data_IF_873436871007
#
_entry.id   IF_873436871007
#
_cell.length_a   1.000
_cell.length_b   1.000
_cell.length_c   1.000
_cell.angle_alpha   90.00
_cell.angle_beta   90.00
_cell.angle_gamma   90.00
#
_symmetry.space_group_name_H-M   'P 1'
#
loop_
_entity.id
_entity.type
_entity.pdbx_description
1 polymer ?
#
# COMPACT_ATOMS: atom_id res chain seq x y z
N UNK A 1 -34.48 18.69 11.89
CA UNK A 1 -33.45 18.24 11.54
C UNK A 1 -32.29 19.00 11.27
N UNK A 2 -31.14 19.17 11.84
CA UNK A 2 -29.86 20.15 11.78
C UNK A 2 -28.60 19.45 11.11
N UNK A 3 -27.80 19.90 11.01
CA UNK A 3 -27.06 19.25 10.54
C UNK A 3 -26.23 17.78 11.60
N UNK A 4 -26.16 18.59 13.15
CA UNK A 4 -25.35 17.49 14.23
C UNK A 4 -26.79 16.64 14.63
N UNK A 5 -27.99 16.80 14.49
CA UNK A 5 -28.29 15.82 14.66
C UNK A 5 -28.58 14.30 13.66
N UNK A 6 -28.64 15.02 12.24
CA UNK A 6 -28.60 14.04 11.04
C UNK A 6 -27.50 13.84 11.26
N UNK A 7 -26.12 13.91 11.80
CA UNK A 7 -24.75 12.90 11.99
C UNK A 7 -25.05 11.95 13.04
N UNK A 8 -25.94 12.60 13.87
CA UNK A 8 -26.16 10.99 15.32
C UNK A 8 -26.88 10.64 14.72
N UNK A 9 -28.14 10.55 13.87
CA UNK A 9 -29.04 9.85 13.08
C UNK A 9 -28.06 8.81 12.03
N UNK A 10 -26.94 9.63 11.53
CA UNK A 10 -26.21 8.46 10.82
C UNK A 10 -25.48 7.70 11.27
N UNK A 11 -25.06 7.71 13.12
CA UNK A 11 -24.22 6.30 13.59
C UNK A 11 -24.87 5.32 13.66
N UNK A 12 -26.13 5.15 13.69
CA UNK A 12 -27.10 4.16 13.76
C UNK A 12 -28.26 4.50 13.46
N UNK A 13 -28.72 4.10 12.22
CA UNK A 13 -30.04 4.43 11.52
C UNK A 13 -30.38 2.72 10.74
N UNK A 14 -31.80 2.80 10.45
CA UNK A 14 -32.82 1.46 9.74
C UNK A 14 -32.87 2.04 8.09
N UNK A 15 -32.24 1.07 7.61
CA UNK A 15 -32.91 1.32 6.12
C UNK A 15 -33.45 -0.24 5.57
N UNK A 16 -34.69 -0.10 4.64
CA UNK A 16 -35.22 -1.08 4.42
C UNK A 16 -35.36 -2.44 5.67
N UNK A 17 -35.72 -2.67 6.47
CA UNK A 17 -35.37 -3.47 7.81
C UNK A 17 -34.64 -3.19 8.41
N UNK A 18 -33.06 -3.54 7.72
CA UNK A 18 -31.80 -3.70 8.39
C UNK A 18 -30.90 -2.54 8.90
N UNK A 19 -30.81 -2.58 10.20
CA UNK A 19 -29.89 -1.77 10.82
C UNK A 19 -28.23 -1.43 10.15
N UNK A 20 -28.20 -0.23 9.88
CA UNK A 20 -26.75 0.84 9.65
C UNK A 20 -25.70 1.22 10.57
N UNK A 21 -24.87 0.83 10.68
CA UNK A 21 -23.89 1.34 11.49
C UNK A 21 -22.70 2.54 10.39
N UNK A 22 -22.58 3.57 11.43
CA UNK A 22 -21.02 4.20 10.61
C UNK A 22 -20.26 4.53 12.09
N UNK A 23 -19.55 3.79 11.50
CA UNK A 23 -17.89 4.57 12.57
C UNK A 23 -17.68 6.30 12.36
N UNK A 24 -16.43 6.79 13.28
CA UNK A 24 -15.95 8.06 13.11
C UNK A 24 -15.61 8.50 11.24
N UNK A 25 -15.02 7.44 10.89
CA UNK A 25 -14.74 8.00 9.50
C UNK A 25 -15.85 8.13 8.16
N UNK A 26 -16.93 6.91 8.24
CA UNK A 26 -17.86 6.95 7.53
C UNK A 26 -18.79 8.05 8.13
N UNK A 27 -18.87 9.13 9.02
CA UNK A 27 -19.59 9.87 9.45
C UNK A 27 -18.52 11.44 8.79
N UNK A 28 -17.19 11.11 9.08
CA UNK A 28 -16.34 12.33 9.10
C UNK A 28 -16.35 12.49 7.24
N UNK A 29 -16.48 11.15 6.21
CA UNK A 29 -16.67 11.45 4.89
C UNK A 29 -17.76 11.94 4.70
N UNK A 30 -18.99 12.03 5.32
CA UNK A 30 -20.33 12.43 5.17
C UNK A 30 -20.77 14.01 5.35
N UNK A 31 -20.13 14.31 6.78
CA UNK A 31 -20.07 15.60 6.97
C UNK A 31 -18.93 16.96 5.79
N UNK A 32 -18.03 15.88 5.42
CA UNK A 32 -16.83 16.69 4.39
C UNK A 32 -17.63 16.90 3.19
N UNK A 33 -18.47 15.96 2.64
CA UNK A 33 -19.60 16.08 1.32
C UNK A 33 -20.87 17.18 1.37
N UNK A 34 -21.23 17.05 2.85
CA UNK A 34 -22.08 18.66 2.98
C UNK A 34 -21.09 19.79 3.33
N UNK A 35 -20.14 19.73 4.24
CA UNK A 35 -19.30 21.13 3.81
C UNK A 35 -19.03 20.90 2.34
N UNK A 36 -18.60 20.68 1.66
CA UNK A 36 -18.51 20.50 0.20
C UNK A 36 -19.59 21.70 -0.43
N UNK A 37 -21.13 20.79 -0.74
CA UNK A 37 -22.19 21.18 -0.79
C UNK A 37 -22.27 22.57 -0.24
N UNK A 38 -22.42 22.70 0.78
CA UNK A 38 -22.95 24.33 1.64
C UNK A 38 -21.45 25.07 0.83
N UNK A 39 -20.40 24.92 0.53
CA UNK A 39 -19.51 25.80 0.33
C UNK A 39 -19.27 26.03 -0.93
N UNK A 40 -19.76 25.23 -1.64
CA UNK A 40 -19.86 25.62 -3.05
C UNK A 40 -21.34 26.59 -3.37
N UNK A 41 -22.45 25.98 -2.66
CA UNK A 41 -24.02 27.26 -2.51
C UNK A 41 -23.14 29.01 -2.17
N UNK A 42 -22.47 28.81 -0.96
CA UNK A 42 -22.04 29.94 -0.22
C UNK A 42 -20.84 30.67 -1.12
N UNK A 43 -20.24 30.21 -1.78
CA UNK A 43 -19.34 31.10 -2.92
C UNK A 43 -19.63 31.29 -4.24
N UNK A 44 -21.43 30.76 -4.24
CA UNK A 44 -21.98 31.42 -5.18
C UNK A 44 -23.00 32.33 -4.69
N UNK A 45 -22.92 32.99 -3.26
CA UNK A 45 -23.73 34.04 -3.13
C UNK A 45 -25.38 33.30 -3.06
N UNK A 46 -25.31 32.43 -2.88
CA UNK A 46 -27.08 30.94 -3.07
C UNK A 46 -27.49 30.99 -1.42
N UNK A 47 -26.28 31.43 -0.64
CA UNK A 47 -27.12 31.55 0.81
C UNK A 47 -26.06 32.50 1.75
N UNK A 48 -26.35 32.75 2.80
CA UNK A 48 -25.41 33.96 2.88
C UNK A 48 -25.04 33.24 4.35
N UNK A 49 -24.90 31.97 4.96
CA UNK A 49 -24.13 31.11 6.11
C UNK A 49 -24.22 30.00 5.40
N UNK A 50 -22.79 29.26 5.76
CA UNK A 50 -22.34 28.07 5.60
C UNK A 50 -23.00 27.25 6.72
N UNK A 51 -23.92 26.66 7.15
CA UNK A 51 -24.22 25.66 8.44
C UNK A 51 -23.37 24.59 8.64
N UNK A 52 -22.36 24.29 7.91
CA UNK A 52 -21.77 22.85 7.90
C UNK A 52 -20.81 23.16 8.15
N UNK A 53 -19.89 24.86 8.58
CA UNK A 53 -18.68 25.37 8.87
C UNK A 53 -18.56 25.15 10.04
N UNK A 54 -19.29 25.16 10.99
CA UNK A 54 -19.22 25.24 12.74
C UNK A 54 -19.41 23.75 13.52
N UNK A 55 -19.92 22.84 12.54
CA UNK A 55 -20.21 21.62 13.06
C UNK A 55 -18.32 20.82 12.96
N UNK A 56 -18.47 20.29 14.46
CA UNK A 56 -17.02 19.45 14.41
C UNK A 56 -16.82 18.53 13.66
N UNK A 57 -15.58 17.99 13.25
CA UNK A 57 -15.20 16.94 12.86
C UNK A 57 -15.18 15.91 13.59
N UNK A 58 -15.65 14.60 13.92
CA UNK A 58 -15.58 13.58 14.69
C UNK A 58 -13.94 13.40 14.70
N UNK A 59 -13.27 13.13 16.12
CA UNK A 59 -11.77 12.87 16.06
C UNK A 59 -12.26 11.38 15.66
N UNK A 60 -10.97 11.31 15.16
CA UNK A 60 -10.76 9.90 14.58
C UNK A 60 -9.40 9.41 15.13
N UNK A 61 -9.96 8.30 15.37
CA UNK A 61 -8.67 7.01 16.43
C UNK A 61 -7.69 6.50 15.21
N UNK A 62 -6.53 6.29 15.25
CA UNK A 62 -5.70 5.96 14.66
C UNK A 62 -5.36 4.54 14.84
N UNK A 63 -5.53 4.18 13.53
CA UNK A 63 -5.65 2.09 13.18
C UNK A 63 -4.48 2.00 13.57
N UNK A 64 -3.97 1.01 13.82
CA UNK A 64 -2.57 0.39 13.32
C UNK A 64 -2.26 0.42 12.35
N UNK A 65 -1.46 0.31 11.58
CA UNK A 65 -1.21 0.54 9.29
C UNK A 65 -0.62 -1.45 10.03
N UNK A 66 -2.36 -1.98 9.39
CA UNK A 66 -1.93 -3.66 9.17
C UNK A 66 -0.82 -3.70 7.83
N UNK A 67 0.05 -4.13 8.31
CA UNK A 67 1.35 -5.21 7.16
C UNK A 67 1.66 -5.86 7.38
N UNK A 68 2.38 -6.54 6.17
CA UNK A 68 3.00 -8.24 6.45
C UNK A 68 3.98 -7.62 6.81
N UNK A 69 4.72 -8.39 7.66
CA UNK A 69 6.40 -9.18 8.33
C UNK A 69 7.23 -9.72 6.75
N UNK A 70 8.63 -9.21 7.65
CA UNK A 70 9.24 -10.24 6.06
C UNK A 70 9.20 -11.63 5.96
N UNK A 71 9.03 -12.46 7.22
CA UNK A 71 8.70 -13.73 7.27
C UNK A 71 7.43 -13.88 6.27
N UNK A 72 6.53 -12.95 6.58
CA UNK A 72 4.81 -13.23 5.86
C UNK A 72 5.17 -13.01 4.54
N UNK A 73 6.03 -12.18 4.05
CA UNK A 73 6.10 -12.12 2.55
C UNK A 73 6.66 -13.40 1.77
N UNK A 74 7.68 -13.60 2.55
CA UNK A 74 8.29 -14.87 2.12
C UNK A 74 7.11 -15.84 1.78
N UNK A 75 6.49 -16.26 2.53
CA UNK A 75 5.61 -17.46 3.14
C UNK A 75 4.29 -17.12 2.33
N UNK A 76 4.00 -16.07 1.49
CA UNK A 76 2.77 -15.65 0.83
C UNK A 76 3.69 -15.47 -0.69
N UNK A 77 4.83 -15.00 -1.44
CA UNK A 77 5.03 -15.83 -2.41
C UNK A 77 5.53 -17.30 -2.29
N UNK A 78 5.66 -18.09 -1.76
CA UNK A 78 5.62 -19.84 -1.64
C UNK A 78 4.64 -19.82 -1.97
N UNK A 79 3.75 -19.90 -1.07
CA UNK A 79 2.22 -19.97 -1.14
C UNK A 79 1.39 -20.00 -2.59
N UNK A 80 1.67 -18.76 -3.21
CA UNK A 80 1.45 -18.41 -4.34
C UNK A 80 2.26 -19.35 -5.43
N UNK A 81 3.61 -19.62 -5.53
CA UNK A 81 4.09 -20.23 -6.12
C UNK A 81 3.31 -22.09 -6.31
N UNK A 82 3.60 -22.33 -5.03
CA UNK A 82 3.62 -23.56 -4.84
C UNK A 82 1.70 -23.88 -4.56
N UNK A 83 1.36 -23.56 -3.58
CA UNK A 83 -0.56 -23.65 -4.00
C UNK A 83 -0.24 -24.69 -3.20
N UNK A 84 0.42 -24.82 -2.15
CA UNK A 84 0.04 -26.04 -1.45
C UNK A 84 -0.98 -26.26 -0.45
N UNK A 85 -1.33 -24.89 -0.04
CA UNK A 85 -2.79 -24.82 1.06
C UNK A 85 -3.96 -24.69 0.06
N UNK A 86 -3.93 -24.83 -1.14
CA UNK A 86 -5.51 -24.33 -1.95
C UNK A 86 -6.12 -25.96 -1.79
N UNK A 87 -7.24 -25.75 -1.92
CA UNK A 87 -8.25 -26.64 -1.99
C UNK A 87 -8.14 -27.55 -3.25
N UNK A 88 -8.44 -28.64 -3.29
CA UNK A 88 -8.26 -28.97 -4.67
C UNK A 88 -9.03 -28.38 -5.84
N UNK A 89 -10.01 -28.30 -5.56
CA UNK A 89 -11.10 -27.43 -6.75
C UNK A 89 -10.12 -25.77 -6.65
N UNK A 90 -9.39 -25.35 -5.98
CA UNK A 90 -8.95 -24.01 -6.41
C UNK A 90 -7.39 -24.45 -7.13
N UNK A 91 -6.62 -25.74 -6.70
CA UNK A 91 -5.80 -26.25 -7.48
C UNK A 91 -5.69 -26.20 -8.75
N UNK A 92 -6.45 -26.60 -9.60
CA UNK A 92 -6.96 -26.86 -10.74
C UNK A 92 -6.68 -25.85 -11.70
N UNK A 93 -7.71 -24.32 -10.96
CA UNK A 93 -7.54 -23.25 -11.23
C UNK A 93 -5.70 -22.59 -11.21
N UNK A 94 -4.56 -22.39 -9.66
CA UNK A 94 -3.99 -22.20 -9.79
C UNK A 94 -2.78 -23.01 -10.64
N UNK A 95 -3.01 -24.21 -11.21
CA UNK A 95 -1.92 -24.69 -12.05
C UNK A 95 -2.06 -23.56 -13.84
N UNK A 96 -3.06 -22.95 -13.76
CA UNK A 96 -3.45 -22.19 -15.18
C UNK A 96 -2.79 -20.66 -15.01
N UNK A 97 -3.01 -20.41 -13.54
CA UNK A 97 -2.92 -18.51 -13.11
C UNK A 97 -1.10 -18.51 -12.02
N UNK A 98 -0.92 -19.47 -11.97
CA UNK A 98 0.00 -19.32 -11.07
C UNK A 98 1.35 -18.61 -11.23
N UNK A 99 1.92 -18.52 -12.56
CA UNK A 99 3.00 -17.44 -13.68
C UNK A 99 2.23 -16.39 -13.02
N UNK A 100 0.75 -15.51 -13.43
CA UNK A 100 0.48 -14.39 -13.61
C UNK A 100 0.27 -14.12 -12.12
N UNK A 101 -0.21 -14.59 -11.41
CA UNK A 101 -0.43 -14.42 -9.71
C UNK A 101 0.82 -14.00 -9.35
N UNK A 102 1.92 -15.06 -9.59
CA UNK A 102 3.11 -14.29 -8.93
C UNK A 102 4.02 -13.68 -9.06
N UNK A 103 3.62 -13.09 -10.92
CA UNK A 103 3.76 -11.81 -11.49
C UNK A 103 3.65 -10.95 -10.61
N UNK A 104 1.66 -10.79 -10.35
CA UNK A 104 1.46 -9.66 -9.71
C UNK A 104 1.68 -9.70 -8.47
N UNK A 105 1.98 -10.12 -7.62
CA UNK A 105 1.71 -10.56 -6.52
C UNK A 105 3.69 -9.48 -6.36
N UNK A 106 4.56 -10.18 -6.70
CA UNK A 106 5.67 -10.12 -6.81
C UNK A 106 5.91 -8.69 -6.96
N UNK A 107 5.87 -8.08 -8.56
CA UNK A 107 5.00 -6.39 -8.78
C UNK A 107 4.08 -5.64 -7.93
N UNK A 108 3.58 -6.11 -6.98
CA UNK A 108 2.79 -5.21 -5.96
C UNK A 108 4.07 -4.83 -4.82
N UNK A 109 4.34 -6.02 -4.02
CA UNK A 109 5.37 -5.95 -3.49
C UNK A 109 6.54 -5.58 -3.64
N UNK A 110 7.75 -5.38 -4.76
CA UNK A 110 8.48 -5.00 -5.01
C UNK A 110 8.58 -3.56 -5.53
N UNK A 111 7.45 -2.77 -6.23
CA UNK A 111 7.39 -1.65 -6.72
C UNK A 111 6.28 -1.03 -5.67
N UNK A 112 5.66 -1.41 -5.10
CA UNK A 112 4.54 -0.26 -4.60
C UNK A 112 3.69 -0.04 -5.00
N UNK A 113 3.65 -0.18 -6.64
CA UNK A 113 2.53 0.70 -7.44
C UNK A 113 1.00 0.16 -6.77
N UNK A 114 0.18 1.33 -7.28
CA UNK A 114 -1.34 0.90 -6.91
C UNK A 114 -2.39 -0.33 -8.02
N UNK A 115 -3.69 -0.89 -7.21
CA UNK A 115 -3.80 -2.08 -8.21
C UNK A 115 -4.35 -1.52 -9.65
N UNK A 116 -5.08 -0.31 -9.59
CA UNK A 116 -5.28 0.26 -10.57
C UNK A 116 -3.90 0.49 -11.94
N UNK A 117 -2.81 1.03 -11.27
CA UNK A 117 -1.71 1.22 -11.78
C UNK A 117 -1.36 -0.34 -12.71
N UNK A 118 -1.72 -1.16 -11.61
CA UNK A 118 -1.15 -2.18 -12.05
C UNK A 118 -1.89 -2.94 -13.11
N UNK A 119 -2.68 -2.69 -12.82
CA UNK A 119 -3.77 -3.49 -13.96
C UNK A 119 -4.01 -3.34 -15.37
N UNK A 120 -3.69 -1.75 -15.82
CA UNK A 120 -3.59 -0.70 -16.67
C UNK A 120 -2.32 -1.15 -17.32
N UNK A 121 -1.32 -1.86 -17.17
CA UNK A 121 -0.08 -1.83 -17.77
C UNK A 121 -0.21 -2.41 -18.96
N UNK A 122 0.45 -2.39 -19.82
CA UNK A 122 0.56 -2.78 -20.83
C UNK A 122 1.31 -3.41 -21.41
N UNK A 123 1.80 -4.66 -22.47
CA UNK A 123 3.06 -4.96 -22.75
C UNK A 123 4.88 -4.54 -22.92
N UNK A 124 4.22 -3.43 -23.81
CA UNK A 124 5.14 -2.02 -23.82
C UNK A 124 5.54 -0.99 -22.91
N UNK A 125 5.05 -1.49 -21.74
CA UNK A 125 4.86 -0.05 -20.57
C UNK A 125 6.33 -1.14 -19.99
N UNK A 126 6.63 -2.20 -19.90
CA UNK A 126 8.02 -2.57 -19.53
C UNK A 126 8.95 -3.11 -19.82
N UNK A 127 10.40 -1.66 -19.23
CA UNK A 127 11.81 -1.89 -20.15
C UNK A 127 12.11 -2.25 -19.14
N UNK A 128 12.87 -4.00 -19.96
CA UNK A 128 13.87 -4.74 -18.79
C UNK A 128 15.19 -4.74 -19.05
N UNK A 129 15.46 -3.58 -19.86
CA UNK A 129 17.00 -3.19 -20.10
C UNK A 129 17.29 -1.98 -18.78
N UNK A 130 16.03 -1.67 -18.52
CA UNK A 130 16.73 -0.62 -17.19
C UNK A 130 15.80 -1.02 -16.43
N UNK A 131 14.86 -2.78 -16.06
CA UNK A 131 14.16 -3.05 -14.67
C UNK A 131 13.34 -1.85 -14.22
N UNK A 132 12.27 -1.13 -15.15
CA UNK A 132 11.18 -0.03 -14.79
C UNK A 132 9.76 -0.33 -15.78
N UNK A 133 8.71 0.11 -15.19
CA UNK A 133 8.03 -0.07 -15.74
C UNK A 133 7.12 1.50 -15.81
N UNK A 134 6.56 1.79 -16.96
CA UNK A 134 6.04 2.89 -16.99
C UNK A 134 4.24 3.31 -16.54
N UNK A 135 4.09 3.92 -15.63
CA UNK A 135 2.80 3.45 -14.86
C UNK A 135 1.35 5.15 -15.28
N UNK A 136 1.04 4.77 -14.73
CA UNK A 136 -0.27 5.83 -14.99
C UNK A 136 -1.00 6.52 -13.92
N UNK A 137 -0.21 7.40 -13.54
CA UNK A 137 -0.79 8.00 -11.94
C UNK A 137 -2.24 9.06 -11.82
N UNK A 138 -2.82 9.00 -11.18
CA UNK A 138 -3.74 9.85 -11.24
C UNK A 138 -3.96 11.31 -11.57
N UNK A 139 -4.69 11.58 -12.44
CA UNK A 139 -4.38 13.14 -13.52
C UNK A 139 -3.44 13.10 -14.33
N UNK A 140 -3.29 12.03 -15.33
CA UNK A 140 -2.21 11.59 -16.41
C UNK A 140 -0.75 12.05 -16.54
N UNK A 141 -0.61 11.70 -15.14
CA UNK A 141 1.29 12.01 -15.18
C UNK A 141 1.79 10.61 -15.24
N UNK A 142 2.40 10.07 -16.35
CA UNK A 142 3.31 9.03 -16.43
C UNK A 142 4.63 9.15 -15.33
N UNK A 143 4.97 8.39 -15.12
CA UNK A 143 6.30 7.93 -14.07
C UNK A 143 6.89 6.87 -14.22
N UNK A 144 8.09 6.42 -14.68
CA UNK A 144 8.77 5.24 -14.37
C UNK A 144 8.88 4.91 -12.98
N UNK A 145 8.86 3.69 -12.86
CA UNK A 145 9.04 2.80 -11.35
C UNK A 145 9.62 2.10 -11.19
N UNK A 146 10.85 1.88 -10.78
CA UNK A 146 12.02 0.40 -11.19
C UNK A 146 11.41 -0.73 -9.79
N UNK A 147 12.28 -1.84 -10.59
CA UNK A 147 12.10 -2.79 -10.11
C UNK A 147 13.43 -3.71 -9.61
N UNK A 148 13.43 -4.86 -8.49
CA UNK A 148 14.80 -5.56 -8.84
C UNK A 148 14.63 -6.51 -8.93
N UNK A 149 15.25 -7.73 -9.69
CA UNK A 149 15.59 -8.96 -9.90
C UNK A 149 14.48 -10.13 -10.09
N UNK A 150 13.97 -10.05 -9.02
CA UNK A 150 12.74 -10.61 -8.46
C UNK A 150 11.49 -10.53 -9.09
N UNK A 151 11.23 -9.01 -9.35
CA UNK A 151 10.28 -8.83 -10.12
C UNK A 151 10.70 -9.40 -11.31
N UNK A 152 11.76 -8.66 -12.11
CA UNK A 152 11.96 -9.22 -13.51
C UNK A 152 11.77 -10.52 -13.75
N UNK A 153 12.49 -11.55 -13.06
CA UNK A 153 12.01 -12.91 -13.25
C UNK A 153 10.69 -13.90 -13.06
N UNK A 154 10.39 -12.71 -12.40
CA UNK A 154 8.53 -13.18 -12.18
C UNK A 154 7.75 -12.60 -13.45
N UNK A 155 7.94 -11.68 -14.03
CA UNK A 155 7.78 -10.65 -14.98
C UNK A 155 7.80 -11.68 -16.11
N UNK A 156 9.59 -11.75 -16.74
CA UNK A 156 9.85 -12.74 -17.39
C UNK A 156 9.05 -13.86 -17.58
N UNK A 157 9.49 -15.05 -16.57
CA UNK A 157 8.22 -16.61 -16.46
C UNK A 157 7.07 -16.40 -17.03
N UNK A 158 6.06 -14.71 -16.33
CA UNK A 158 5.11 -14.93 -16.63
C UNK A 158 4.93 -14.69 -18.29
N UNK A 159 5.31 -13.59 -18.78
CA UNK A 159 5.44 -13.26 -20.59
C UNK A 159 5.78 -14.00 -21.71
N UNK A 160 6.50 -15.57 -21.00
CA UNK A 160 6.84 -16.64 -21.76
C UNK A 160 5.70 -17.23 -21.85
N UNK A 161 4.42 -17.18 -20.67
CA UNK A 161 3.11 -18.16 -20.88
C UNK A 161 2.06 -16.95 -21.56
N UNK A 162 2.21 -15.68 -21.19
CA UNK A 162 1.72 -14.85 -21.75
C UNK A 162 1.11 -14.72 -22.98
N UNK A 163 2.61 -14.42 -24.14
CA UNK A 163 2.81 -14.23 -25.15
C UNK A 163 1.90 -15.89 -26.29
N UNK A 164 1.73 -17.06 -25.30
CA UNK A 164 1.06 -18.08 -26.16
C UNK A 164 -0.48 -17.85 -26.14
N UNK A 165 -1.09 -16.79 -24.96
CA UNK A 165 -2.60 -16.68 -24.85
C UNK A 165 -2.48 -15.36 -26.21
N UNK A 166 -3.82 -15.93 -26.73
CA UNK A 166 -4.15 -15.23 -27.74
C UNK A 166 -5.70 -14.43 -27.04
N UNK A 167 -4.75 -12.87 -26.69
CA UNK A 167 -6.06 -12.43 -26.33
C UNK A 167 -7.11 -11.57 -26.48
N UNK A 168 -8.36 -11.43 -26.17
CA UNK A 168 -9.70 -10.71 -26.73
C UNK A 168 -9.55 -9.72 -27.45
N UNK A 169 -9.65 -9.20 -28.10
CA UNK A 169 -10.09 -7.78 -29.12
C UNK A 169 -9.89 -6.52 -28.16
N UNK A 170 -9.33 -5.79 -28.24
CA UNK A 170 -9.39 -5.13 -26.85
C UNK A 170 -8.74 -4.75 -25.51
N UNK A 171 -8.08 -6.03 -25.68
CA UNK A 171 -6.98 -7.11 -24.55
C UNK A 171 -5.34 -7.02 -25.23
N UNK A 172 -5.34 -7.21 -26.93
CA UNK A 172 -3.92 -7.76 -26.99
C UNK A 172 -3.09 -7.31 -26.29
N UNK A 173 -2.83 -6.13 -25.56
CA UNK A 173 -1.82 -5.26 -25.31
C UNK A 173 -1.51 -5.39 -23.87
N UNK A 174 -2.59 -5.76 -23.26
CA UNK A 174 -2.60 -5.81 -22.07
C UNK A 174 -2.08 -6.81 -20.99
N UNK A 175 -1.10 -6.05 -20.08
CA UNK A 175 0.17 -7.08 -19.59
C UNK A 175 -0.72 -8.51 -18.80
N UNK A 176 -1.26 -7.94 -18.24
CA UNK A 176 -2.14 -9.42 -17.15
C UNK A 176 -3.67 -9.56 -17.76
N UNK A 177 -3.83 -10.54 -18.02
CA UNK A 177 -5.09 -11.45 -18.71
C UNK A 177 -5.75 -11.98 -17.42
N UNK A 178 -6.91 -12.40 -17.92
CA UNK A 178 -7.82 -12.55 -16.94
C UNK A 178 -7.95 -14.60 -17.70
N UNK A 179 -8.73 -15.20 -16.70
CA UNK A 179 -8.63 -16.65 -17.57
C UNK A 179 -9.70 -16.66 -19.26
N UNK A 180 -10.73 -15.64 -18.85
CA UNK A 180 -11.24 -15.15 -19.95
C UNK A 180 -10.57 -14.26 -21.06
N UNK A 181 -9.08 -14.02 -21.23
CA UNK A 181 -8.14 -14.06 -21.75
C UNK A 181 -8.71 -11.80 -22.31
N UNK A 182 -9.72 -10.92 -21.33
CA UNK A 182 -9.60 -10.20 -21.19
C UNK A 182 -8.47 -9.77 -20.14
N UNK A 183 -8.28 -7.98 -20.16
CA UNK A 183 -7.18 -7.43 -19.23
C UNK A 183 -7.81 -7.88 -18.00
N UNK A 184 -7.24 -7.90 -16.93
CA UNK A 184 -7.33 -8.19 -15.39
C UNK A 184 -8.14 -7.11 -14.95
N UNK A 185 -8.80 -7.21 -14.45
CA UNK A 185 -9.98 -6.09 -13.62
C UNK A 185 -9.30 -5.76 -12.17
N UNK A 186 -9.49 -4.57 -11.70
CA UNK A 186 -9.22 -4.39 -10.33
C UNK A 186 -9.58 -5.10 -9.25
N UNK A 187 -10.73 -5.85 -9.50
CA UNK A 187 -11.34 -6.31 -8.33
C UNK A 187 -10.78 -7.89 -8.40
N UNK A 188 -10.24 -8.49 -9.04
CA UNK A 188 -9.92 -10.06 -9.84
C UNK A 188 -8.13 -9.95 -8.76
N UNK A 189 -7.72 -8.79 -9.11
CA UNK A 189 -6.55 -8.63 -8.48
C UNK A 189 -6.89 -8.61 -6.56
N UNK A 190 -7.85 -8.07 -5.99
CA UNK A 190 -8.05 -7.76 -4.96
C UNK A 190 -8.59 -9.12 -4.25
N UNK A 191 -9.17 -10.18 -5.15
CA UNK A 191 -9.55 -11.12 -4.90
C UNK A 191 -8.32 -12.05 -4.88
N UNK A 192 -7.47 -12.10 -5.77
CA UNK A 192 -6.04 -13.02 -5.48
C UNK A 192 -5.48 -12.83 -4.54
N UNK A 193 -5.41 -11.78 -3.74
CA UNK A 193 -4.60 -11.10 -3.11
C UNK A 193 -5.02 -11.84 -1.64
N UNK A 194 -6.58 -11.61 -1.53
CA UNK A 194 -7.42 -12.11 -0.35
C UNK A 194 -7.02 -13.28 -0.45
N UNK A 195 -7.20 -14.20 -1.32
CA UNK A 195 -7.36 -15.50 -1.50
C UNK A 195 -5.98 -16.10 -1.11
N UNK A 196 -4.84 -15.47 -1.41
CA UNK A 196 -3.43 -16.22 -0.84
C UNK A 196 -3.20 -15.72 0.43
N UNK A 197 -3.14 -14.27 0.87
CA UNK A 197 -2.94 -13.88 2.09
C UNK A 197 -4.34 -14.26 3.27
N UNK A 198 -5.06 -15.21 3.20
CA UNK A 198 -5.72 -15.81 4.10
C UNK A 198 -5.06 -16.83 4.47
N UNK A 199 -4.33 -17.73 3.51
CA UNK A 199 -4.02 -19.16 4.04
C UNK A 199 -2.45 -18.89 4.51
N UNK A 200 -1.63 -17.09 4.95
CA UNK A 200 -0.59 -17.30 5.66
C UNK A 200 -1.30 -16.58 7.01
N UNK A 201 -2.17 -15.73 6.87
CA UNK A 201 -2.64 -14.75 7.94
C UNK A 201 -4.35 -14.70 8.35
N UNK A 202 -4.58 -15.54 9.26
CA UNK A 202 -6.26 -15.18 9.49
C UNK A 202 -6.50 -13.63 10.44
N UNK A 203 -5.26 -13.28 11.09
CA UNK A 203 -5.45 -12.15 11.81
C UNK A 203 -5.51 -10.96 10.86
N UNK A 204 -4.98 -10.86 9.59
CA UNK A 204 -4.85 -9.40 8.83
C UNK A 204 -5.49 -9.57 7.91
N UNK A 205 -6.45 -8.21 7.62
CA UNK A 205 -7.32 -9.01 6.50
C UNK A 205 -6.01 -7.78 5.14
N UNK A 206 -5.64 -8.04 4.42
CA UNK A 206 -4.62 -7.88 3.10
C UNK A 206 -5.55 -7.48 2.10
N UNK A 207 -4.97 -6.67 1.76
CA UNK A 207 -5.31 -5.96 0.22
C UNK A 207 -4.04 -5.03 -0.62
N UNK A 208 -4.30 -5.34 -1.81
CA UNK A 208 -3.48 -4.39 -2.56
C UNK A 208 -2.55 -3.51 -1.65
N UNK A 209 -3.87 -2.60 -1.32
CA UNK A 209 -3.36 -1.53 -0.48
C UNK A 209 -2.23 -1.81 0.66
N UNK A 210 -2.17 -2.54 1.05
CA UNK A 210 -1.67 -3.13 2.31
C UNK A 210 -0.39 -3.78 2.06
N UNK A 211 0.07 -4.28 0.53
CA UNK A 211 0.83 -4.71 0.32
C UNK A 211 1.81 -3.53 -0.19
N UNK A 212 1.49 -2.78 -0.90
CA UNK A 212 1.85 -1.38 -1.18
C UNK A 212 2.52 -0.70 0.45
N UNK A 213 1.65 -0.64 1.27
CA UNK A 213 1.93 -0.34 2.69
C UNK A 213 3.64 -1.09 3.07
N UNK A 214 2.78 -3.00 2.92
CA UNK A 214 4.05 -3.25 2.95
C UNK A 214 5.50 -3.05 2.44
N UNK A 215 5.64 -2.48 1.29
CA UNK A 215 6.56 -2.16 0.31
C UNK A 215 7.06 -0.68 1.04
N UNK A 216 6.36 0.16 1.08
CA UNK A 216 6.61 1.69 1.47
C UNK A 216 7.46 1.41 3.35
N UNK A 217 6.74 0.52 4.01
CA UNK A 217 7.27 -0.17 5.35
C UNK A 217 8.88 -0.53 5.35
N UNK A 218 8.92 -1.26 4.29
CA UNK A 218 10.62 -1.93 3.92
C UNK A 218 11.58 -1.03 3.77
N UNK A 219 11.03 -0.21 2.90
CA UNK A 219 11.56 1.08 2.23
C UNK A 219 12.12 2.33 2.94
N UNK A 220 11.00 2.46 4.11
CA UNK A 220 11.63 3.14 5.06
C UNK A 220 12.69 2.47 5.94
N UNK A 221 12.18 1.37 6.21
CA UNK A 221 13.11 0.49 7.13
C UNK A 221 14.61 0.46 6.78
N UNK A 222 14.86 0.16 5.74
CA UNK A 222 15.97 0.51 4.82
C UNK A 222 17.08 1.63 4.37
N UNK A 223 16.11 2.45 3.75
CA UNK A 223 16.50 4.07 3.94
C UNK A 223 16.85 4.68 4.94
N UNK A 224 15.72 5.27 5.98
CA UNK A 224 15.61 6.14 6.55
C UNK A 224 14.73 7.90 6.07
N UNK A 225 14.73 7.06 4.52
CA UNK A 225 14.23 8.46 4.28
C UNK A 225 12.79 8.47 3.84
N UNK A 226 11.77 9.29 4.17
CA UNK A 226 10.43 9.38 4.31
C UNK A 226 10.16 10.39 3.16
N UNK A 227 11.00 11.03 2.34
CA UNK A 227 11.14 11.39 1.20
C UNK A 227 10.92 10.96 -0.24
N UNK A 228 11.82 10.20 0.29
CA UNK A 228 12.33 8.41 -1.21
C UNK A 228 10.60 7.93 -0.88
N UNK A 229 10.42 7.71 -0.21
CA UNK A 229 9.44 6.71 0.25
C UNK A 229 7.78 7.45 0.13
N UNK A 230 7.79 8.48 -0.45
CA UNK A 230 6.76 9.65 -0.51
C UNK A 230 7.03 9.55 -2.18
N UNK A 231 8.10 9.90 -2.87
CA UNK A 231 8.15 9.94 -3.70
C UNK A 231 8.03 8.83 -5.15
N UNK A 232 8.41 7.81 -4.59
CA UNK A 232 8.13 6.22 -5.07
C UNK A 232 7.02 6.03 -4.75
N UNK A 233 6.08 6.16 -3.67
CA UNK A 233 4.88 5.82 -3.91
C UNK A 233 3.95 6.99 -4.56
N UNK A 234 4.75 8.14 -4.60
CA UNK A 234 3.60 9.30 -5.68
C UNK A 234 2.86 9.66 -5.11
N UNK A 235 3.02 10.60 -3.25
CA UNK A 235 2.21 10.78 -2.72
C UNK A 235 2.50 12.06 -2.88
N UNK A 236 1.59 13.15 -2.67
CA UNK A 236 1.27 14.36 -3.33
C UNK A 236 1.91 15.00 -1.96
N UNK A 237 1.74 14.41 -0.75
CA UNK A 237 1.76 14.88 0.72
C UNK A 237 2.39 14.58 1.56
N UNK A 238 3.84 14.83 1.91
CA UNK A 238 4.49 14.29 2.65
C UNK A 238 4.33 13.72 4.16
N UNK A 239 3.26 14.97 4.03
CA UNK A 239 2.95 14.72 6.01
C UNK A 239 1.71 13.06 5.91
N UNK A 240 1.08 13.08 4.60
CA UNK A 240 0.57 11.41 4.79
C UNK A 240 1.39 10.83 5.05
N UNK A 241 2.58 10.56 4.50
CA UNK A 241 3.58 9.50 4.48
C UNK A 241 3.89 9.69 5.68
N UNK A 242 4.53 10.97 6.50
CA UNK A 242 4.94 11.38 8.13
C UNK A 242 3.99 10.07 9.13
N UNK A 243 2.51 10.44 9.19
CA UNK A 243 1.65 9.83 9.92
C UNK A 243 1.56 8.43 9.62
N UNK A 244 2.24 8.07 9.06
CA UNK A 244 1.72 6.53 8.36
C UNK A 244 3.26 5.45 9.01
N UNK A 245 4.00 6.42 8.62
CA UNK A 245 5.73 5.88 9.46
C UNK A 245 6.31 6.54 10.90
N UNK A 246 5.32 7.51 11.51
CA UNK A 246 5.48 7.65 12.49
C UNK A 246 5.88 6.87 13.53
N UNK A 247 5.58 5.69 14.28
CA UNK A 247 5.62 4.79 14.69
C UNK A 247 7.12 4.07 14.36
N UNK A 248 7.35 3.81 13.08
CA UNK A 248 8.70 3.54 12.66
C UNK A 248 9.53 4.48 13.18
N UNK A 249 9.77 5.85 13.31
CA UNK A 249 10.58 7.00 13.43
C UNK A 249 10.70 6.92 14.93
N UNK A 250 9.64 6.42 15.95
CA UNK A 250 9.81 6.32 17.55
C UNK A 250 10.77 4.84 17.85
N UNK A 251 10.63 3.97 17.14
CA UNK A 251 11.22 2.69 16.89
C UNK A 251 12.51 2.85 16.87
N UNK A 252 12.93 4.12 15.65
CA UNK A 252 14.27 4.16 15.28
C UNK A 252 15.29 5.64 16.42
N UNK A 253 14.44 5.97 16.68
CA UNK A 253 15.48 6.89 17.94
C UNK A 253 14.97 6.19 19.17
N UNK A 254 14.59 5.04 19.39
CA UNK A 254 14.79 4.77 20.48
C UNK A 254 16.27 3.69 20.29
N UNK A 255 16.39 3.17 19.69
CA UNK A 255 17.81 2.47 18.71
C UNK A 255 18.79 3.66 17.73
N UNK A 256 18.61 4.59 18.09
CA UNK A 256 19.57 5.84 17.70
C UNK A 256 21.02 5.56 18.88
N UNK A 257 21.01 5.55 20.15
CA UNK A 257 21.55 5.92 20.97
C UNK A 257 22.92 4.57 21.09
N UNK A 258 22.45 3.58 20.36
CA UNK A 258 23.05 2.13 20.48
C UNK A 258 24.36 2.58 18.77
N UNK A 259 23.96 3.26 18.27
CA UNK A 259 25.01 3.96 16.93
C UNK A 259 25.99 5.24 17.34
N UNK A 260 25.87 5.62 18.25
CA UNK A 260 26.29 6.65 18.95
C UNK A 260 27.59 5.62 20.11
N UNK A 261 29.14 5.10 19.85
CA UNK A 261 29.76 4.74 20.02
C UNK A 261 30.87 6.15 20.67
N UNK A 262 30.41 7.47 20.85
CA UNK A 262 31.67 8.30 21.17
C UNK A 262 31.84 8.72 22.21
N UNK A 263 31.10 7.95 23.36
CA UNK A 263 31.56 8.30 25.18
C UNK A 263 32.45 7.07 25.63
N UNK A 264 32.77 6.51 24.82
CA UNK A 264 33.32 5.10 26.14
C UNK A 264 34.92 5.33 25.42
N UNK A 265 35.45 6.32 24.96
CA UNK A 265 36.83 6.06 24.48
C UNK A 265 37.77 7.39 25.32
N UNK A 266 36.69 7.85 26.45
CA UNK A 266 37.33 8.97 27.33
C UNK A 266 38.23 8.30 29.15
N UNK A 267 37.95 7.55 29.24
CA UNK A 267 38.28 6.94 30.44
C UNK A 267 39.70 6.47 30.43
N UNK A 268 40.38 5.47 29.25
CA UNK A 268 41.37 4.85 29.65
C UNK A 268 42.74 5.59 29.00
N UNK A 269 42.60 6.63 28.81
CA UNK A 269 43.54 7.37 28.31
C UNK A 269 44.59 8.34 29.23
N UNK A 270 44.11 8.89 30.57
CA UNK A 270 44.18 9.92 30.78
C UNK A 270 45.15 9.09 32.75
N UNK A 271 45.23 7.52 32.76
CA UNK A 271 46.44 7.41 33.91
C UNK A 271 47.26 6.75 33.65
N UNK A 272 48.09 6.92 32.45
CA UNK A 272 49.28 6.13 32.39
C UNK A 272 50.32 7.46 32.14
N UNK A 273 50.19 8.54 32.69
CA UNK A 273 51.30 9.80 32.29
C UNK A 273 51.48 10.51 33.67
N UNK A 274 51.81 9.64 34.64
CA UNK A 274 51.67 10.05 36.36
C UNK A 274 52.56 9.11 36.83
N UNK A 275 53.98 8.30 36.39
CA UNK A 275 54.72 7.21 37.14
C UNK A 275 55.95 8.07 36.37
N UNK A 276 56.54 9.36 36.81
CA UNK A 276 57.87 9.61 36.92
C UNK A 276 58.28 9.95 38.14
N UNK A 277 59.30 8.26 37.83
CA UNK A 277 60.27 7.86 39.00
C UNK A 277 61.11 9.42 39.75
N UNK A 278 61.02 9.32 40.72
CA UNK A 278 61.87 10.00 41.91
C UNK A 278 62.98 9.05 42.13
N UNK A 279 64.09 8.79 41.88
CA UNK A 279 65.09 8.07 42.38
C UNK A 279 65.76 9.34 42.92
#
# INVERSE_FOLDING_TARGET
MDIEEYLDYLRVYEKDGVAHTNDERGISRKLASLRSFYNYYFCKEMITKNPAQLVRMPKKHEKTITRLDVDEVAMLLDEVESGEKLTERQQKFHEQTKCRDLAIMTLLLGTGIRVSECVGLDITDVDFRNNGIKVHRKGGAEVVVYFGDEVRTALLNYLEERNTIEAVEGSTNALFLSLQKKRIGVRAVENLVKKYSKLITTMKNITPHKLRSTYGTSLYRETGDIYLVADVLGHKDVNTTKKHYAALEDERRRTAPKYIHCLLYTSDAADDSLRVDLG
#
